data_IF_431729042208
#
_entry.id   IF_431729042208
#
_cell.length_a   1.000
_cell.length_b   1.000
_cell.length_c   1.000
_cell.angle_alpha   90.00
_cell.angle_beta   90.00
_cell.angle_gamma   90.00
#
_symmetry.space_group_name_H-M   'P 1'
#
loop_
_entity.id
_entity.type
_entity.pdbx_description
1 polymer ?
#
# COMPACT_ATOMS: atom_id res chain seq x y z
N UNK A 1 -13.53 95.49 -162.45
CA UNK A 1 -12.90 95.90 -161.08
C UNK A 1 -14.53 95.36 -160.28
N UNK A 2 -15.47 95.55 -160.37
CA UNK A 2 -16.46 94.84 -159.35
C UNK A 2 -16.48 93.00 -158.85
N UNK A 3 -15.50 92.78 -159.33
CA UNK A 3 -15.33 91.10 -159.18
C UNK A 3 -13.97 90.66 -158.32
N UNK A 4 -13.10 91.73 -158.44
CA UNK A 4 -11.88 91.85 -157.81
C UNK A 4 -12.49 91.82 -156.15
N UNK A 5 -13.30 93.10 -156.08
CA UNK A 5 -14.00 93.54 -154.72
C UNK A 5 -14.40 92.45 -153.99
N UNK A 6 -15.42 91.71 -154.19
CA UNK A 6 -15.89 90.58 -153.61
C UNK A 6 -15.12 89.71 -153.66
N UNK A 7 -13.76 89.01 -154.03
CA UNK A 7 -12.91 87.71 -153.49
C UNK A 7 -11.86 88.53 -152.64
N UNK A 8 -11.70 89.80 -152.51
CA UNK A 8 -10.69 90.17 -151.33
C UNK A 8 -11.76 90.40 -149.63
N UNK A 9 -12.97 90.44 -150.21
CA UNK A 9 -13.97 90.21 -148.81
C UNK A 9 -14.41 89.42 -148.25
N UNK A 10 -14.61 87.51 -149.47
CA UNK A 10 -14.44 86.53 -149.10
C UNK A 10 -13.33 86.17 -148.78
N UNK A 11 -12.29 86.37 -149.08
CA UNK A 11 -10.85 86.23 -148.48
C UNK A 11 -11.01 86.89 -147.11
N UNK A 12 -11.71 87.95 -146.89
CA UNK A 12 -11.53 88.05 -145.35
C UNK A 12 -12.07 87.40 -144.73
N UNK A 13 -13.32 87.15 -144.90
CA UNK A 13 -13.96 86.55 -144.01
C UNK A 13 -13.69 84.73 -143.87
N UNK A 14 -13.08 84.68 -144.97
CA UNK A 14 -12.23 82.94 -144.74
C UNK A 14 -11.07 83.09 -144.06
N UNK A 15 -10.37 84.18 -143.72
CA UNK A 15 -9.50 84.04 -143.06
C UNK A 15 -9.34 85.06 -141.50
N UNK A 16 -10.89 85.33 -141.38
CA UNK A 16 -11.47 85.79 -140.33
C UNK A 16 -12.10 84.21 -139.76
N UNK A 17 -12.74 83.52 -140.10
CA UNK A 17 -12.84 82.14 -139.75
C UNK A 17 -11.97 80.85 -139.63
N UNK A 18 -11.11 81.08 -140.11
CA UNK A 18 -9.81 80.44 -140.18
C UNK A 18 -9.27 80.69 -138.58
N UNK A 19 -8.79 81.95 -138.42
CA UNK A 19 -8.31 82.87 -137.08
C UNK A 19 -9.41 82.25 -135.66
N UNK A 20 -10.68 82.61 -136.37
CA UNK A 20 -11.78 81.96 -135.02
C UNK A 20 -11.62 80.47 -134.77
N UNK A 21 -11.44 79.75 -136.06
CA UNK A 21 -11.23 78.00 -136.07
C UNK A 21 -9.67 77.90 -135.25
N UNK A 22 -8.65 78.49 -135.54
CA UNK A 22 -7.60 78.39 -134.86
C UNK A 22 -8.07 78.94 -133.15
N UNK A 23 -8.52 79.79 -132.77
CA UNK A 23 -8.73 80.08 -131.21
C UNK A 23 -9.75 79.44 -130.96
N UNK A 24 -10.92 78.68 -131.27
CA UNK A 24 -11.82 78.13 -131.14
C UNK A 24 -11.18 76.19 -130.69
N UNK A 25 -9.78 76.11 -131.41
CA UNK A 25 -9.23 74.79 -131.23
C UNK A 25 -8.00 75.44 -130.12
N UNK A 26 -7.22 75.98 -129.82
CA UNK A 26 -6.50 76.46 -129.00
C UNK A 26 -6.97 76.53 -127.31
N UNK A 27 -8.47 77.27 -127.57
CA UNK A 27 -9.27 77.06 -126.35
C UNK A 27 -9.70 75.62 -125.94
N UNK A 28 -9.87 75.05 -126.88
CA UNK A 28 -10.38 73.84 -126.29
C UNK A 28 -9.32 72.82 -126.46
N UNK A 29 -7.82 72.76 -126.54
CA UNK A 29 -6.95 71.86 -125.91
C UNK A 29 -6.00 72.78 -124.79
N UNK A 30 -6.30 74.05 -124.77
CA UNK A 30 -6.37 74.26 -122.99
C UNK A 30 -6.96 74.00 -122.18
N UNK A 31 -8.59 74.04 -122.46
CA UNK A 31 -9.74 73.25 -121.87
C UNK A 31 -8.99 71.58 -121.60
N UNK A 32 -9.01 71.07 -122.57
CA UNK A 32 -8.22 69.57 -122.65
C UNK A 32 -7.21 69.22 -121.65
N UNK A 33 -6.08 70.49 -121.72
CA UNK A 33 -5.04 70.40 -120.84
C UNK A 33 -5.33 70.45 -119.25
N UNK A 34 -6.78 71.81 -118.83
CA UNK A 34 -7.34 71.59 -117.89
C UNK A 34 -7.77 70.74 -117.26
N UNK A 35 -8.62 69.66 -117.90
CA UNK A 35 -9.51 68.82 -117.68
C UNK A 35 -8.09 67.68 -117.66
N UNK A 36 -7.71 67.36 -117.84
CA UNK A 36 -6.40 66.48 -117.39
C UNK A 36 -5.73 66.74 -116.44
N UNK A 37 -5.09 67.93 -116.17
CA UNK A 37 -4.40 68.49 -114.68
C UNK A 37 -5.52 68.26 -113.59
N UNK A 38 -7.02 68.41 -113.56
CA UNK A 38 -7.93 68.39 -112.41
C UNK A 38 -7.98 67.02 -112.25
N UNK A 39 -8.29 65.88 -113.73
CA UNK A 39 -7.71 64.89 -113.50
C UNK A 39 -6.90 63.72 -112.68
N UNK A 40 -6.00 64.18 -112.95
CA UNK A 40 -4.18 63.54 -112.21
C UNK A 40 -4.95 64.21 -110.75
N UNK A 41 -4.93 65.39 -110.63
CA UNK A 41 -5.05 66.34 -109.20
C UNK A 41 -5.97 65.75 -108.25
N UNK A 42 -7.13 65.10 -108.97
CA UNK A 42 -8.53 64.41 -108.42
C UNK A 42 -7.95 62.94 -108.20
N UNK A 43 -7.07 62.39 -109.13
CA UNK A 43 -6.54 61.03 -108.40
C UNK A 43 -5.76 61.13 -107.68
N UNK A 44 -4.79 62.39 -107.27
CA UNK A 44 -4.08 62.51 -106.20
C UNK A 44 -4.37 62.86 -105.29
N UNK A 45 -5.43 63.98 -105.17
CA UNK A 45 -6.54 63.70 -103.94
C UNK A 45 -7.26 62.55 -103.74
N UNK A 46 -7.98 61.63 -104.54
CA UNK A 46 -8.05 60.17 -103.84
C UNK A 46 -7.27 59.36 -103.32
N UNK A 47 -6.08 59.37 -103.81
CA UNK A 47 -5.34 58.59 -102.86
C UNK A 47 -4.56 59.21 -101.83
N UNK A 48 -4.99 60.29 -101.45
CA UNK A 48 -4.59 61.04 -100.52
C UNK A 48 -5.54 60.54 -99.34
N UNK A 49 -6.42 60.62 -99.70
CA UNK A 49 -7.93 60.55 -98.31
C UNK A 49 -8.25 59.15 -98.52
N UNK A 50 -7.42 58.08 -99.34
CA UNK A 50 -7.56 56.50 -99.25
C UNK A 50 -6.57 56.44 -98.23
N UNK A 51 -5.23 56.76 -98.10
CA UNK A 51 -4.13 56.82 -97.41
C UNK A 51 -4.19 57.60 -95.85
N UNK A 52 -5.55 58.55 -95.97
CA UNK A 52 -5.54 59.14 -94.71
C UNK A 52 -6.72 58.16 -94.10
N UNK A 53 -7.59 57.97 -94.86
CA UNK A 53 -8.66 56.55 -94.56
C UNK A 53 -7.73 55.48 -93.76
N UNK A 54 -7.02 55.05 -93.94
CA UNK A 54 -6.16 53.29 -93.99
C UNK A 54 -5.22 53.85 -92.43
N UNK A 55 -4.79 54.99 -92.32
CA UNK A 55 -4.20 55.82 -91.48
C UNK A 55 -4.68 55.86 -90.08
N UNK A 56 -6.25 56.29 -90.33
CA UNK A 56 -7.27 56.49 -89.12
C UNK A 56 -7.77 55.13 -88.69
N UNK A 57 -8.15 54.55 -90.16
CA UNK A 57 -8.60 52.69 -89.56
C UNK A 57 -7.38 52.28 -88.71
N UNK A 58 -6.03 52.23 -88.78
CA UNK A 58 -5.18 51.79 -88.08
C UNK A 58 -4.64 51.96 -86.98
N UNK A 59 -5.05 53.25 -86.89
CA UNK A 59 -5.10 54.38 -85.76
C UNK A 59 -6.04 53.77 -84.61
N UNK A 60 -6.97 54.04 -85.19
CA UNK A 60 -8.32 53.47 -84.27
C UNK A 60 -8.39 51.87 -84.16
N UNK A 61 -7.98 51.11 -84.69
CA UNK A 61 -7.06 49.70 -84.11
C UNK A 61 -6.42 49.47 -82.95
N UNK A 62 -5.06 50.41 -83.16
CA UNK A 62 -4.12 50.54 -82.07
C UNK A 62 -4.51 51.13 -80.67
N UNK A 63 -5.48 52.17 -80.58
CA UNK A 63 -6.34 52.90 -79.53
C UNK A 63 -7.14 51.64 -79.20
N UNK A 64 -7.58 50.41 -80.05
CA UNK A 64 -8.63 49.77 -79.23
C UNK A 64 -7.66 48.79 -78.37
N UNK A 65 -6.69 48.09 -79.50
CA UNK A 65 -5.68 47.30 -78.64
C UNK A 65 -5.18 47.87 -77.29
N UNK A 66 -4.71 49.48 -77.64
CA UNK A 66 -4.36 49.82 -76.36
C UNK A 66 -5.15 49.93 -75.40
N UNK A 67 -6.31 50.32 -75.27
CA UNK A 67 -7.22 50.22 -74.47
C UNK A 67 -7.65 48.96 -73.84
N UNK A 68 -7.35 48.02 -74.42
CA UNK A 68 -7.29 46.09 -74.15
C UNK A 68 -6.38 46.26 -73.16
N UNK A 69 -5.15 46.26 -73.66
CA UNK A 69 -3.73 46.16 -73.12
C UNK A 69 -4.16 46.99 -72.01
N UNK A 70 -4.44 47.59 -71.49
CA UNK A 70 -4.33 48.95 -70.38
C UNK A 70 -5.46 48.36 -69.27
N UNK A 71 -6.58 47.67 -69.86
CA UNK A 71 -7.84 47.35 -68.98
C UNK A 71 -7.12 45.74 -68.52
N UNK A 72 -5.78 44.93 -69.26
CA UNK A 72 -5.14 43.42 -69.24
C UNK A 72 -4.43 43.96 -67.27
N UNK A 73 -3.40 45.34 -67.77
CA UNK A 73 -2.62 45.56 -66.91
C UNK A 73 -2.82 45.64 -65.44
N UNK A 74 -4.79 46.83 -65.76
CA UNK A 74 -5.57 47.21 -64.91
C UNK A 74 -5.87 45.62 -63.96
N UNK A 75 -6.10 45.08 -64.51
CA UNK A 75 -6.72 43.48 -63.89
C UNK A 75 -5.38 42.41 -63.36
N UNK A 76 -4.20 42.66 -64.02
CA UNK A 76 -2.57 42.44 -63.17
C UNK A 76 -2.39 42.77 -62.43
N UNK A 77 -2.46 44.17 -62.27
CA UNK A 77 -2.03 45.01 -61.14
C UNK A 77 -2.75 44.44 -59.77
N UNK A 78 -4.48 44.49 -60.32
CA UNK A 78 -4.91 44.45 -58.44
C UNK A 78 -5.29 42.98 -58.55
N UNK A 79 -4.78 41.82 -59.72
CA UNK A 79 -4.88 40.38 -58.78
C UNK A 79 -3.41 40.61 -57.74
N UNK A 80 -2.05 41.25 -58.32
CA UNK A 80 -1.12 40.82 -57.96
C UNK A 80 -0.87 41.74 -55.97
N UNK A 81 -2.31 43.23 -56.04
CA UNK A 81 -2.29 43.85 -54.92
C UNK A 81 -3.32 42.51 -53.86
N UNK A 82 -4.21 41.90 -54.79
CA UNK A 82 -4.99 40.50 -53.93
C UNK A 82 -3.89 39.19 -53.47
N UNK A 83 -3.02 39.19 -54.16
CA UNK A 83 -1.82 38.05 -54.13
C UNK A 83 -0.85 38.70 -52.55
N UNK A 84 -0.52 39.54 -52.91
CA UNK A 84 0.31 40.34 -51.63
C UNK A 84 -0.56 40.42 -50.72
N UNK A 85 -1.78 40.84 -50.32
CA UNK A 85 -3.00 40.72 -49.15
C UNK A 85 -2.95 39.40 -48.69
N UNK A 86 -2.66 38.26 -49.53
CA UNK A 86 -3.13 36.86 -48.76
C UNK A 86 -2.30 36.21 -48.53
N UNK A 87 -0.68 36.72 -48.90
CA UNK A 87 0.57 35.92 -48.91
C UNK A 87 0.72 37.24 -47.16
N UNK A 88 0.22 38.37 -46.91
CA UNK A 88 0.71 39.20 -45.44
C UNK A 88 -0.18 38.42 -44.97
N UNK A 89 -1.25 37.91 -45.00
CA UNK A 89 -2.22 37.27 -43.82
C UNK A 89 -1.57 35.99 -43.64
N UNK A 90 -1.35 35.56 -44.64
CA UNK A 90 -0.35 33.86 -44.61
C UNK A 90 0.23 34.19 -43.52
N UNK A 91 1.94 35.17 -43.56
CA UNK A 91 2.92 35.25 -43.19
C UNK A 91 2.45 35.89 -41.40
N UNK A 92 1.17 36.31 -41.36
CA UNK A 92 0.87 36.69 -39.78
C UNK A 92 0.35 35.58 -39.21
N UNK A 93 -0.03 34.57 -39.88
CA UNK A 93 -0.63 33.06 -39.27
C UNK A 93 0.19 32.19 -39.21
N UNK A 94 1.60 32.29 -40.05
CA UNK A 94 2.34 31.43 -39.61
C UNK A 94 3.53 32.12 -38.56
N UNK A 95 3.47 33.46 -38.20
CA UNK A 95 3.81 33.92 -37.11
C UNK A 95 3.46 33.60 -36.07
N UNK A 96 2.16 33.66 -35.89
CA UNK A 96 1.46 32.74 -34.71
C UNK A 96 1.63 31.44 -34.56
N UNK A 97 1.52 30.64 -35.88
CA UNK A 97 1.76 29.20 -35.26
C UNK A 97 3.22 28.84 -34.63
N UNK A 98 4.31 30.07 -35.29
CA UNK A 98 5.45 29.77 -34.94
C UNK A 98 5.41 29.74 -33.16
N UNK A 99 5.11 31.09 -32.70
CA UNK A 99 4.92 31.30 -31.25
C UNK A 99 4.22 30.70 -30.72
N UNK A 100 3.31 30.01 -30.92
CA UNK A 100 2.31 29.04 -30.04
C UNK A 100 3.26 27.80 -29.97
N UNK A 101 3.98 27.08 -31.44
CA UNK A 101 5.31 25.91 -31.33
C UNK A 101 6.04 26.46 -29.93
N UNK A 102 6.80 27.26 -30.23
CA UNK A 102 7.82 27.99 -29.17
C UNK A 102 7.44 28.10 -27.71
N UNK A 103 5.86 27.82 -27.24
CA UNK A 103 5.97 27.81 -26.10
C UNK A 103 5.30 26.66 -25.37
N UNK A 104 4.78 25.51 -26.69
CA UNK A 104 4.65 24.24 -26.61
C UNK A 104 6.03 23.69 -26.36
N UNK A 105 6.90 23.89 -27.07
CA UNK A 105 8.11 23.51 -26.52
C UNK A 105 9.11 23.79 -25.42
N UNK A 106 8.59 25.26 -24.93
CA UNK A 106 9.16 25.31 -23.95
C UNK A 106 8.34 24.61 -22.25
N UNK A 107 7.14 24.60 -22.52
CA UNK A 107 6.20 23.82 -21.74
C UNK A 107 6.55 22.54 -21.96
N UNK A 108 6.76 21.93 -22.79
CA UNK A 108 7.65 20.25 -22.66
C UNK A 108 8.58 20.24 -21.86
N UNK A 109 9.48 21.27 -22.39
CA UNK A 109 10.73 21.12 -21.61
C UNK A 109 11.16 21.60 -20.21
N UNK A 110 10.23 21.75 -19.95
CA UNK A 110 9.43 22.28 -18.08
C UNK A 110 9.00 20.93 -17.73
N UNK A 111 8.28 20.30 -18.16
CA UNK A 111 7.72 19.14 -17.98
C UNK A 111 8.44 18.19 -17.86
N UNK A 112 9.84 17.93 -18.20
CA UNK A 112 10.75 17.05 -19.28
C UNK A 112 11.27 17.24 -17.67
N UNK A 113 11.95 18.31 -17.34
CA UNK A 113 12.77 18.77 -16.28
C UNK A 113 11.78 18.18 -14.89
N UNK A 114 10.86 18.52 -14.57
CA UNK A 114 9.89 17.82 -13.53
C UNK A 114 9.83 16.42 -13.58
N UNK A 115 9.95 16.03 -14.41
CA UNK A 115 9.88 14.36 -14.67
C UNK A 115 10.81 13.36 -14.32
N UNK A 116 12.23 14.71 -14.58
CA UNK A 116 13.77 13.93 -14.21
C UNK A 116 13.61 14.30 -13.10
N UNK A 117 13.62 15.76 -12.55
CA UNK A 117 13.80 15.44 -10.94
C UNK A 117 12.62 14.70 -10.27
N UNK A 118 11.64 14.34 -10.11
CA UNK A 118 10.84 13.16 -9.46
C UNK A 118 11.63 11.85 -9.95
N UNK A 119 11.54 11.34 -10.97
CA UNK A 119 12.47 10.34 -11.31
C UNK A 119 13.50 9.99 -10.48
N UNK A 120 14.62 11.27 -10.37
CA UNK A 120 15.56 11.15 -9.27
C UNK A 120 15.06 11.17 -8.10
N UNK A 121 14.25 11.74 -7.52
CA UNK A 121 13.77 11.72 -5.65
C UNK A 121 13.44 10.02 -5.71
N UNK A 122 12.53 9.30 -6.42
CA UNK A 122 11.93 8.10 -6.75
C UNK A 122 13.13 7.15 -6.77
N UNK A 123 14.18 7.32 -7.61
CA UNK A 123 15.26 6.17 -7.25
C UNK A 123 16.20 6.57 -6.19
N UNK A 124 16.33 7.56 -5.69
CA UNK A 124 16.69 7.58 -4.29
C UNK A 124 16.28 6.93 -3.52
N UNK A 125 14.73 7.26 -3.10
CA UNK A 125 14.34 7.04 -2.11
C UNK A 125 13.46 4.72 -2.31
N UNK A 126 13.35 4.49 -3.32
CA UNK A 126 13.87 3.44 -3.93
C UNK A 126 15.36 2.57 -3.26
N UNK A 127 16.14 3.21 -3.63
CA UNK A 127 16.94 2.67 -2.99
C UNK A 127 17.63 2.73 -1.59
N UNK A 128 17.03 3.73 -0.94
CA UNK A 128 17.04 3.88 0.61
C UNK A 128 16.44 2.85 0.97
N UNK A 129 14.97 2.40 0.60
CA UNK A 129 14.28 1.17 0.97
C UNK A 129 14.79 0.15 0.83
N UNK A 130 15.78 -0.17 -0.22
CA UNK A 130 15.86 -1.40 -0.60
C UNK A 130 17.40 -1.91 0.78
N UNK A 131 17.90 -0.41 1.07
CA UNK A 131 18.95 -0.28 2.15
C UNK A 131 18.51 -1.02 3.20
N UNK A 132 17.45 -0.15 3.84
CA UNK A 132 16.39 -0.07 4.83
C UNK A 132 15.69 -1.27 5.01
N UNK A 133 15.33 -2.38 4.18
CA UNK A 133 15.16 -3.69 4.15
C UNK A 133 16.28 -4.58 4.06
N UNK A 134 17.32 -4.63 3.44
CA UNK A 134 18.66 -5.19 3.92
C UNK A 134 19.06 -5.53 5.26
N UNK A 135 18.63 -3.70 5.71
CA UNK A 135 19.62 -3.90 7.10
C UNK A 135 18.31 -4.62 8.39
N UNK A 136 16.53 -4.87 7.96
CA UNK A 136 16.05 -5.19 8.56
C UNK A 136 16.05 -6.75 8.80
N UNK A 137 16.18 -7.19 7.89
CA UNK A 137 16.64 -9.08 6.96
C UNK A 137 17.83 -9.12 7.79
N UNK A 138 19.07 -8.52 7.90
CA UNK A 138 20.27 -8.90 8.23
C UNK A 138 19.86 -9.33 10.04
N UNK A 139 18.94 -7.62 11.11
CA UNK A 139 19.29 -7.93 12.19
C UNK A 139 17.89 -9.08 12.29
N UNK A 140 17.11 -9.25 11.82
CA UNK A 140 15.97 -10.30 12.13
C UNK A 140 16.87 -11.75 11.92
N UNK A 141 17.98 -11.93 11.31
CA UNK A 141 18.75 -13.47 10.95
C UNK A 141 20.12 -13.03 12.22
N UNK A 142 20.38 -12.32 12.35
CA UNK A 142 20.98 -12.23 13.84
C UNK A 142 20.30 -12.55 14.98
N UNK A 143 18.83 -11.49 15.45
CA UNK A 143 17.99 -11.89 16.54
C UNK A 143 17.61 -13.40 16.01
N UNK A 144 17.43 -14.26 14.87
CA UNK A 144 16.98 -15.57 14.63
C UNK A 144 17.99 -16.76 15.23
N UNK A 145 19.38 -16.33 15.05
CA UNK A 145 20.58 -17.30 15.16
C UNK A 145 20.72 -16.78 17.28
N UNK A 146 20.78 -15.84 17.74
CA UNK A 146 20.74 -16.01 19.02
C UNK A 146 19.13 -16.36 19.71
N UNK A 147 18.11 -16.82 19.20
CA UNK A 147 16.86 -17.48 19.93
C UNK A 147 17.17 -18.59 19.55
N UNK A 148 17.79 -19.53 18.30
CA UNK A 148 17.49 -20.63 18.25
C UNK A 148 19.65 -20.86 18.97
N UNK A 149 20.00 -20.21 19.10
CA UNK A 149 21.29 -20.22 20.73
C UNK A 149 20.83 -20.91 21.97
N UNK A 150 19.74 -20.10 21.96
CA UNK A 150 18.56 -19.97 23.42
C UNK A 150 18.06 -21.09 23.33
N UNK A 151 17.54 -21.75 22.77
CA UNK A 151 16.70 -23.09 22.38
C UNK A 151 17.31 -24.20 22.49
N UNK A 152 18.80 -24.16 22.29
CA UNK A 152 20.04 -25.18 21.84
C UNK A 152 20.12 -25.32 23.59
N UNK A 153 20.38 -24.23 24.36
CA UNK A 153 20.61 -24.21 25.92
C UNK A 153 19.54 -24.40 26.57
N UNK A 154 18.33 -24.21 26.94
CA UNK A 154 16.84 -24.49 27.40
C UNK A 154 16.54 -26.22 27.12
N UNK A 155 17.42 -26.59 25.51
CA UNK A 155 17.00 -28.42 25.79
C UNK A 155 18.30 -28.97 26.05
N UNK A 156 19.27 -28.34 26.49
CA UNK A 156 20.12 -28.95 27.04
C UNK A 156 20.17 -28.52 28.27
N UNK A 157 19.81 -28.15 29.18
CA UNK A 157 19.49 -27.74 30.54
C UNK A 157 17.84 -28.52 30.82
N UNK A 158 17.39 -28.56 30.00
CA UNK A 158 15.62 -29.39 29.84
C UNK A 158 16.25 -31.32 30.23
N UNK A 159 17.29 -31.69 29.46
CA UNK A 159 18.05 -33.06 29.73
C UNK A 159 18.87 -32.96 30.57
N UNK A 160 19.57 -32.56 30.88
CA UNK A 160 19.84 -32.33 32.57
C UNK A 160 19.33 -32.55 33.53
N UNK A 161 18.13 -31.72 33.49
CA UNK A 161 16.70 -31.93 34.44
C UNK A 161 15.80 -33.41 34.71
N UNK A 162 15.74 -33.66 33.40
CA UNK A 162 15.49 -35.01 33.30
C UNK A 162 16.03 -36.10 34.18
N UNK A 163 17.54 -35.88 33.55
CA UNK A 163 18.56 -36.60 34.39
C UNK A 163 18.52 -37.08 35.80
N UNK A 164 18.64 -35.67 36.15
CA UNK A 164 18.61 -35.36 38.09
C UNK A 164 16.95 -36.22 38.53
N UNK A 165 15.94 -35.75 38.02
CA UNK A 165 14.98 -36.45 38.17
C UNK A 165 14.34 -37.91 37.80
N UNK A 166 14.60 -38.40 37.45
CA UNK A 166 15.12 -40.03 36.79
C UNK A 166 16.65 -40.64 37.79
N UNK A 167 17.61 -39.67 38.56
CA UNK A 167 18.01 -40.30 39.52
C UNK A 167 17.77 -40.45 40.99
N UNK A 168 16.33 -39.10 41.07
CA UNK A 168 15.66 -38.79 42.25
C UNK A 168 14.65 -39.71 42.43
N UNK A 169 13.88 -40.36 41.21
CA UNK A 169 12.91 -41.19 41.49
C UNK A 169 13.87 -42.53 42.10
N UNK A 170 14.90 -42.90 41.25
CA UNK A 170 15.48 -43.97 41.93
C UNK A 170 15.91 -43.83 43.25
N UNK A 171 16.47 -42.99 43.43
CA UNK A 171 16.98 -42.61 44.85
C UNK A 171 15.52 -43.09 45.90
N UNK A 172 14.37 -42.76 45.44
CA UNK A 172 13.39 -42.56 46.19
C UNK A 172 12.88 -43.61 46.43
N UNK A 173 12.92 -44.88 45.41
CA UNK A 173 12.70 -46.04 45.28
C UNK A 173 13.07 -46.84 46.21
N UNK A 174 14.53 -46.50 45.87
CA UNK A 174 15.91 -47.65 46.94
C UNK A 174 15.35 -47.51 48.79
N UNK A 175 15.19 -45.92 48.84
CA UNK A 175 14.88 -45.57 50.32
C UNK A 175 13.57 -46.46 50.46
N UNK A 176 12.55 -45.65 49.93
CA UNK A 176 11.36 -47.02 49.88
C UNK A 176 11.35 -48.48 50.46
N UNK A 177 11.98 -49.20 49.97
CA UNK A 177 12.94 -50.62 49.77
C UNK A 177 13.45 -50.68 51.24
N UNK A 178 14.33 -49.31 51.77
CA UNK A 178 15.10 -49.55 53.08
C UNK A 178 14.00 -49.35 54.41
N UNK A 179 13.25 -48.58 53.92
CA UNK A 179 12.19 -48.33 55.04
C UNK A 179 11.29 -49.43 55.19
N UNK A 180 10.88 -50.12 53.74
CA UNK A 180 9.98 -51.81 54.24
C UNK A 180 10.56 -52.48 55.00
N UNK A 181 12.21 -52.57 54.72
CA UNK A 181 13.19 -53.74 55.22
C UNK A 181 13.10 -53.52 56.53
N UNK A 182 13.43 -51.99 57.08
CA UNK A 182 13.29 -51.27 58.29
C UNK A 182 11.93 -51.40 58.97
N UNK A 183 10.90 -51.96 58.89
CA UNK A 183 9.80 -52.50 59.19
C UNK A 183 9.47 -53.59 59.55
N UNK A 184 9.66 -54.55 58.45
CA UNK A 184 9.89 -55.89 58.78
C UNK A 184 11.04 -55.94 59.59
N UNK A 185 11.91 -55.66 59.52
CA UNK A 185 13.53 -56.01 60.82
C UNK A 185 12.47 -55.64 62.46
N UNK A 186 11.75 -54.64 62.74
CA UNK A 186 11.19 -54.26 63.91
C UNK A 186 10.39 -54.96 64.36
N UNK A 187 9.18 -55.48 63.12
CA UNK A 187 7.86 -56.70 63.61
C UNK A 187 8.94 -57.77 63.91
N UNK A 188 9.87 -58.21 63.19
CA UNK A 188 10.89 -59.71 63.55
C UNK A 188 11.17 -59.31 65.31
N UNK A 189 11.98 -58.35 65.44
CA UNK A 189 12.34 -57.48 66.82
C UNK A 189 11.18 -57.98 67.80
N UNK A 190 9.97 -57.59 67.59
CA UNK A 190 9.14 -57.47 68.29
C UNK A 190 8.03 -58.79 68.76
N UNK A 191 8.56 -59.58 67.31
CA UNK A 191 8.37 -61.03 67.50
C UNK A 191 9.26 -61.75 67.95
N UNK A 192 10.24 -61.63 68.54
CA UNK A 192 10.93 -62.23 69.35
C UNK A 192 11.39 -61.90 70.58
N UNK A 193 10.88 -60.49 70.65
CA UNK A 193 10.76 -59.84 72.01
C UNK A 193 9.28 -60.77 73.07
N UNK A 194 8.61 -60.98 72.06
CA UNK A 194 7.39 -61.25 72.57
C UNK A 194 7.23 -63.03 73.29
N UNK A 195 8.19 -63.33 72.30
CA UNK A 195 8.53 -64.91 72.47
C UNK A 195 9.72 -65.18 73.35
N UNK A 196 10.49 -63.98 73.70
CA UNK A 196 11.33 -63.93 74.81
C UNK A 196 10.53 -63.38 75.98
N UNK A 197 9.94 -62.69 76.03
CA UNK A 197 8.96 -62.54 76.77
C UNK A 197 8.34 -63.36 77.57
N UNK A 198 7.26 -64.05 76.71
CA UNK A 198 6.40 -65.32 76.77
C UNK A 198 7.41 -66.92 77.37
N UNK A 199 8.83 -66.99 76.73
CA UNK A 199 9.68 -67.55 77.55
C UNK A 199 10.38 -67.71 78.65
N UNK A 200 10.27 -66.44 79.56
CA UNK A 200 10.74 -65.42 80.66
C UNK A 200 9.33 -65.60 81.71
N UNK A 201 8.54 -65.68 81.01
CA UNK A 201 7.04 -65.52 81.75
C UNK A 201 6.61 -66.89 81.52
N UNK A 202 6.94 -67.89 81.12
CA UNK A 202 6.59 -69.62 81.10
C UNK A 202 7.97 -70.05 82.25
N UNK A 203 9.16 -69.72 82.72
CA UNK A 203 9.78 -70.10 82.89
C UNK A 203 9.76 -69.64 84.08
N UNK A 204 9.31 -67.78 84.95
CA UNK A 204 8.96 -67.51 86.25
C UNK A 204 7.55 -68.11 86.20
N UNK A 205 6.59 -68.46 85.49
CA UNK A 205 5.29 -69.35 86.04
C UNK A 205 5.70 -70.96 86.32
N UNK A 206 6.68 -71.44 85.94
CA UNK A 206 7.13 -72.82 86.48
C UNK A 206 7.71 -72.27 87.50
N UNK A 207 8.27 -71.87 87.32
CA UNK A 207 9.32 -71.32 88.97
C UNK A 207 8.09 -71.19 90.03
N UNK A 208 7.55 -70.07 89.80
CA UNK A 208 6.18 -69.99 90.93
C UNK A 208 5.31 -71.03 90.70
N UNK A 209 4.88 -72.24 90.00
CA UNK A 209 4.25 -72.86 90.29
C UNK A 209 5.08 -73.92 91.25
N UNK A 210 6.31 -74.29 90.99
CA UNK A 210 7.46 -74.79 92.06
C UNK A 210 7.09 -74.47 93.10
N UNK A 211 7.25 -73.70 93.57
CA UNK A 211 7.08 -72.37 94.80
C UNK A 211 5.89 -73.01 95.43
N UNK A 212 5.02 -72.90 94.48
CA UNK A 212 2.95 -73.18 94.97
C UNK A 212 2.77 -74.80 95.17
N UNK A 213 3.25 -75.73 94.47
CA UNK A 213 3.65 -76.59 94.97
C UNK A 213 4.32 -77.23 96.51
N UNK A 214 5.09 -76.18 96.87
CA UNK A 214 5.63 -76.45 98.32
C UNK A 214 5.17 -75.54 99.45
N UNK A 215 4.35 -74.53 99.28
CA UNK A 215 3.22 -73.85 99.95
C UNK A 215 2.09 -73.31 99.58
N UNK A 216 1.37 -74.22 100.96
CA UNK A 216 -0.27 -73.72 100.45
C UNK A 216 -1.23 -72.32 100.08
N UNK A 217 -1.94 -72.56 99.64
CA UNK A 217 -2.81 -71.57 100.02
C UNK A 217 -3.01 -70.12 100.26
N UNK A 218 -3.35 -69.22 100.15
CA UNK A 218 -4.13 -68.31 100.13
C UNK A 218 -4.73 -67.54 99.20
N UNK A 219 -6.18 -67.25 99.12
CA UNK A 219 -7.35 -66.27 98.28
C UNK A 219 -6.92 -64.92 98.85
N UNK A 220 -6.78 -64.08 97.11
CA UNK A 220 -7.14 -62.50 97.68
C UNK A 220 -7.98 -62.31 96.90
N UNK A 221 -8.75 -61.43 96.73
CA UNK A 221 -9.73 -60.82 95.85
C UNK A 221 -9.41 -59.54 95.49
N UNK A 222 -9.43 -59.42 93.26
CA UNK A 222 -9.45 -58.57 92.95
C UNK A 222 -10.94 -57.48 92.94
N UNK A 223 -10.68 -56.07 93.29
CA UNK A 223 -11.81 -55.52 93.11
C UNK A 223 -11.96 -54.85 91.59
N UNK A 224 -13.18 -55.04 91.39
CA UNK A 224 -13.67 -54.06 90.22
C UNK A 224 -13.15 -53.24 89.21
N UNK A 225 -13.34 -53.18 88.31
CA UNK A 225 -12.91 -51.86 87.63
C UNK A 225 -14.25 -51.18 86.82
N UNK A 226 -14.65 -50.68 88.26
CA UNK A 226 -15.79 -49.60 87.48
C UNK A 226 -15.48 -48.18 88.12
N UNK A 227 -14.47 -47.66 88.31
CA UNK A 227 -14.42 -46.73 88.35
C UNK A 227 -13.18 -45.36 87.66
N UNK A 228 -13.98 -44.93 86.37
CA UNK A 228 -13.09 -44.11 85.46
C UNK A 228 -14.18 -42.85 84.88
N UNK A 229 -13.97 -41.86 85.87
CA UNK A 229 -14.89 -40.92 86.16
C UNK A 229 -14.75 -39.74 84.60
N UNK A 230 -13.76 -40.41 83.69
CA UNK A 230 -13.35 -39.21 82.93
C UNK A 230 -13.45 -39.94 81.52
N UNK A 231 -14.40 -40.95 81.06
CA UNK A 231 -14.85 -41.71 79.90
C UNK A 231 -15.59 -40.76 78.78
N UNK A 232 -16.10 -39.73 79.20
CA UNK A 232 -17.44 -38.64 79.19
C UNK A 232 -16.31 -37.14 77.90
N UNK A 233 -15.35 -36.86 78.75
CA UNK A 233 -14.57 -36.39 78.13
C UNK A 233 -13.24 -36.81 77.03
N UNK A 234 -13.01 -38.09 77.10
CA UNK A 234 -12.27 -39.13 75.94
C UNK A 234 -13.13 -38.86 74.48
N UNK A 235 -14.70 -39.81 74.80
CA UNK A 235 -15.21 -39.83 73.67
C UNK A 235 -15.40 -38.17 73.48
N UNK A 236 -15.59 -36.78 73.71
CA UNK A 236 -15.40 -35.63 73.44
C UNK A 236 -14.83 -35.22 72.80
N UNK A 237 -13.29 -35.65 73.01
CA UNK A 237 -11.84 -35.70 72.35
C UNK A 237 -12.13 -36.17 70.72
N UNK A 238 -12.27 -37.63 71.04
CA UNK A 238 -12.62 -38.35 69.73
C UNK A 238 -13.92 -37.86 68.92
N UNK A 239 -14.98 -37.67 68.87
CA UNK A 239 -16.03 -37.01 67.95
C UNK A 239 -15.59 -35.58 67.67
N UNK A 240 -14.53 -35.10 68.40
CA UNK A 240 -14.05 -33.77 67.79
C UNK A 240 -13.15 -34.01 66.57
N UNK A 241 -12.34 -35.20 66.79
CA UNK A 241 -11.48 -35.77 66.36
C UNK A 241 -11.87 -36.54 64.44
N UNK A 242 -12.98 -36.95 64.89
CA UNK A 242 -13.69 -37.50 63.54
C UNK A 242 -14.94 -36.37 62.95
N UNK A 243 -15.52 -35.37 63.62
CA UNK A 243 -15.38 -34.24 62.91
C UNK A 243 -14.54 -33.72 61.96
N UNK A 244 -13.46 -33.27 61.96
CA UNK A 244 -12.18 -33.49 61.20
C UNK A 244 -11.67 -34.04 60.38
N UNK A 245 -11.67 -35.36 60.33
CA UNK A 245 -11.63 -36.44 59.58
C UNK A 245 -12.86 -35.95 58.50
N UNK A 246 -14.10 -35.39 58.75
CA UNK A 246 -15.08 -35.70 57.76
C UNK A 246 -15.18 -33.96 57.18
N UNK A 247 -14.17 -33.14 57.83
CA UNK A 247 -13.76 -31.95 56.75
C UNK A 247 -14.90 -30.85 57.42
N UNK A 248 -15.48 -30.99 58.64
CA UNK A 248 -16.61 -30.04 58.64
C UNK A 248 -16.35 -29.59 60.54
N UNK A 249 -15.19 -28.19 59.66
CA UNK A 249 -15.07 -27.65 60.66
C UNK A 249 -15.71 -27.20 61.94
N UNK A 250 -16.32 -26.00 61.52
CA UNK A 250 -17.79 -25.60 61.67
C UNK A 250 -18.19 -26.45 62.89
N UNK A 251 -18.47 -27.63 62.80
CA UNK A 251 -19.36 -28.48 63.94
C UNK A 251 -17.74 -28.89 64.90
N UNK A 252 -17.01 -29.32 64.40
CA UNK A 252 -15.68 -29.43 64.80
C UNK A 252 -15.58 -28.24 66.48
N UNK A 253 -15.38 -27.08 65.69
CA UNK A 253 -15.42 -26.18 66.25
C UNK A 253 -16.48 -26.13 68.00
N UNK A 254 -17.51 -25.97 67.45
CA UNK A 254 -18.47 -26.00 67.87
C UNK A 254 -18.47 -27.23 69.35
N UNK A 255 -18.09 -28.61 68.73
CA UNK A 255 -17.64 -29.49 69.92
C UNK A 255 -16.48 -28.89 70.45
N UNK A 256 -15.21 -28.95 70.20
CA UNK A 256 -14.34 -28.29 70.81
C UNK A 256 -14.53 -27.01 71.96
N UNK A 257 -15.93 -26.41 71.69
CA UNK A 257 -16.10 -24.95 73.01
C UNK A 257 -17.19 -25.80 73.78
N UNK A 258 -17.57 -26.61 73.40
CA UNK A 258 -18.02 -27.50 74.59
C UNK A 258 -17.36 -28.70 75.65
N UNK A 259 -16.14 -28.93 74.69
CA UNK A 259 -15.22 -30.04 75.64
C UNK A 259 -14.70 -28.97 76.44
N UNK A 260 -14.23 -27.69 75.73
CA UNK A 260 -13.62 -26.99 77.10
C UNK A 260 -14.04 -26.41 77.90
N UNK A 261 -15.54 -26.41 77.89
CA UNK A 261 -16.01 -25.76 79.41
C UNK A 261 -16.08 -27.22 80.29
N UNK A 262 -16.74 -28.22 79.61
CA UNK A 262 -17.06 -29.53 80.35
C UNK A 262 -15.83 -29.95 81.09
N UNK A 263 -14.46 -29.30 80.14
CA UNK A 263 -12.81 -29.43 81.12
C UNK A 263 -12.83 -28.63 82.45
N UNK A 264 -13.64 -27.53 81.99
CA UNK A 264 -13.08 -26.77 83.04
C UNK A 264 -13.83 -26.57 84.23
N UNK A 265 -15.56 -27.29 84.20
CA UNK A 265 -15.98 -27.79 85.51
C UNK A 265 -15.60 -29.38 85.98
N UNK A 266 -15.36 -30.26 85.01
CA UNK A 266 -14.78 -31.40 85.91
C UNK A 266 -13.97 -31.75 87.07
N UNK A 267 -14.26 -32.21 88.15
CA UNK A 267 -12.87 -31.83 88.93
C UNK A 267 -12.40 -33.38 88.62
N UNK A 268 -11.08 -33.06 88.09
CA UNK A 268 -9.98 -34.10 88.00
C UNK A 268 -8.73 -33.93 88.17
N UNK A 269 -7.97 -35.02 88.37
CA UNK A 269 -7.12 -34.98 89.68
C UNK A 269 -5.84 -34.28 88.54
N UNK A 270 -4.82 -33.78 89.29
CA UNK A 270 -4.31 -32.90 88.64
C UNK A 270 -3.36 -33.49 87.53
N UNK A 271 -2.64 -35.00 87.45
CA UNK A 271 -2.47 -36.14 86.52
C UNK A 271 -3.49 -35.93 85.18
N UNK A 272 -4.77 -35.96 85.23
CA UNK A 272 -5.41 -36.45 84.26
C UNK A 272 -5.49 -34.79 83.77
N UNK A 273 -5.47 -33.89 84.27
CA UNK A 273 -5.97 -33.10 83.52
C UNK A 273 -5.07 -32.40 82.83
N UNK A 274 -3.72 -32.94 83.27
CA UNK A 274 -2.42 -32.58 82.56
C UNK A 274 -2.82 -33.05 80.92
N UNK A 275 -3.00 -34.60 80.41
CA UNK A 275 -3.04 -35.27 80.02
C UNK A 275 -4.21 -34.96 78.97
N UNK A 276 -5.01 -34.76 79.66
CA UNK A 276 -6.45 -34.14 79.15
C UNK A 276 -6.36 -32.62 78.53
N UNK A 277 -5.73 -31.71 79.16
CA UNK A 277 -5.49 -30.76 78.61
C UNK A 277 -4.09 -30.49 77.33
N UNK A 278 -3.16 -31.48 77.36
CA UNK A 278 -2.50 -31.78 76.41
C UNK A 278 -3.27 -32.27 75.09
N UNK A 279 -4.35 -33.12 74.79
CA UNK A 279 -4.87 -33.53 74.00
C UNK A 279 -6.00 -32.80 73.75
N UNK A 280 -6.45 -31.82 74.47
CA UNK A 280 -7.01 -30.37 74.05
C UNK A 280 -6.31 -29.33 73.25
N UNK A 281 -5.11 -29.30 73.80
CA UNK A 281 -4.40 -28.59 72.89
C UNK A 281 -3.87 -28.97 71.66
N UNK A 282 -3.38 -30.33 71.68
CA UNK A 282 -3.26 -30.83 70.16
C UNK A 282 -4.41 -30.65 69.31
N UNK A 283 -6.13 -30.86 69.79
CA UNK A 283 -7.24 -30.17 68.94
C UNK A 283 -7.47 -29.59 68.36
N UNK A 284 -6.84 -28.17 69.44
CA UNK A 284 -6.63 -27.12 68.94
C UNK A 284 -6.21 -26.75 68.07
N UNK A 285 -4.80 -27.01 68.03
CA UNK A 285 -3.83 -26.99 66.74
C UNK A 285 -4.29 -27.77 65.45
N UNK A 286 -4.28 -29.10 65.78
CA UNK A 286 -5.56 -29.36 64.43
C UNK A 286 -6.07 -28.70 63.85
N UNK A 287 -7.14 -28.28 64.56
CA UNK A 287 -8.89 -27.52 64.17
C UNK A 287 -7.97 -26.32 63.48
N UNK A 288 -7.01 -25.76 63.68
CA UNK A 288 -6.65 -24.37 63.33
C UNK A 288 -5.29 -24.61 61.98
N UNK A 289 -4.94 -25.75 62.21
CA UNK A 289 -4.18 -26.02 60.79
C UNK A 289 -5.50 -26.78 59.61
N UNK A 290 -5.73 -26.99 59.93
CA UNK A 290 -7.48 -27.81 59.46
C UNK A 290 -7.73 -26.39 58.76
N UNK A 291 -8.20 -25.12 59.33
CA UNK A 291 -8.60 -23.72 59.01
C UNK A 291 -7.60 -23.06 57.78
N UNK A 292 -6.54 -23.53 57.95
CA UNK A 292 -5.21 -22.85 57.38
C UNK A 292 -5.35 -23.29 56.01
N UNK A 293 -5.81 -25.02 55.64
CA UNK A 293 -5.62 -25.49 54.43
C UNK A 293 -7.15 -25.48 54.02
N UNK A 294 -7.72 -24.68 54.30
CA UNK A 294 -9.11 -24.68 53.40
C UNK A 294 -9.01 -22.99 52.59
#
# INVERSE_FOLDING_TARGET
EQQRSRFEAEMRDSHELIGEAEKIRAEKEEAIAVRKETKDALKEQKKLVNTALKAEKAAQVARKRAKNAQKKLVGDRNNLLEEKKAFSSQKKEFDKHAKTLDKQEENAKKSIAEMKAERKIFLKDRDELKAYKKRELSGLEERRKEVEGLIKEVESRTEEYREVVKKNENTLEKNQGILDEIERLRDDVKRREQDSEKQSMKAYLQSKLDETLTDGLTSSPMPDVDEVSNVKLYRMIDDCKKALDGNDIVKSRSLYNKLRTEFGTTKLSSHEKSVLYNSIRELYDDIHLAMLNQ
#
